data_IF_288586374993
#
_entry.id   IF_288586374993
#
_cell.length_a   1.000
_cell.length_b   1.000
_cell.length_c   1.000
_cell.angle_alpha   90.00
_cell.angle_beta   90.00
_cell.angle_gamma   90.00
#
_symmetry.space_group_name_H-M   'P 1'
#
loop_
_entity.id
_entity.type
_entity.pdbx_description
1 polymer ?
#
# COMPACT_ATOMS: atom_id res chain seq x y z
N UNK A 1 1.02 -49.34 23.65
CA UNK A 1 1.72 -47.91 24.12
C UNK A 1 1.40 -47.65 22.79
N UNK A 2 0.14 -46.59 22.37
CA UNK A 2 -0.78 -46.45 21.08
C UNK A 2 0.66 -45.09 20.60
N UNK A 3 0.87 -44.56 19.56
CA UNK A 3 1.89 -44.11 19.44
C UNK A 3 0.85 -43.07 17.97
N UNK A 4 1.22 -41.75 18.93
CA UNK A 4 0.78 -40.85 18.19
C UNK A 4 0.66 -40.18 16.57
N UNK A 5 0.48 -40.65 15.58
CA UNK A 5 0.81 -40.21 13.85
C UNK A 5 0.51 -38.94 13.98
N UNK A 6 -0.54 -38.20 14.62
CA UNK A 6 -1.38 -37.15 14.35
C UNK A 6 -0.47 -35.43 14.10
N UNK A 7 0.85 -36.26 14.86
CA UNK A 7 2.00 -35.13 15.11
C UNK A 7 2.84 -35.28 13.93
N UNK A 8 2.49 -35.11 12.54
CA UNK A 8 3.33 -34.97 11.43
C UNK A 8 3.82 -33.78 11.37
N UNK A 9 4.84 -32.99 11.63
CA UNK A 9 5.81 -32.18 11.32
C UNK A 9 5.47 -31.55 9.98
N UNK A 10 5.15 -32.44 9.06
CA UNK A 10 5.31 -32.56 7.19
C UNK A 10 3.68 -32.61 6.82
N UNK A 11 2.77 -32.89 7.68
CA UNK A 11 1.35 -32.40 7.05
C UNK A 11 1.21 -31.25 6.76
N UNK A 12 -0.16 -31.10 5.76
CA UNK A 12 -1.01 -29.72 5.71
C UNK A 12 -1.53 -29.05 6.65
N UNK A 13 -1.25 -29.50 7.74
CA UNK A 13 -1.70 -29.05 8.72
C UNK A 13 -0.91 -28.63 9.89
N UNK A 14 0.64 -28.26 9.82
CA UNK A 14 1.62 -27.93 10.73
C UNK A 14 2.43 -26.87 10.29
N UNK A 15 3.52 -27.32 10.00
CA UNK A 15 4.72 -26.16 9.83
C UNK A 15 5.17 -25.70 8.44
N UNK A 16 4.49 -26.39 7.46
CA UNK A 16 4.08 -25.96 5.87
C UNK A 16 3.04 -24.77 6.02
N UNK A 17 2.44 -25.19 6.54
CA UNK A 17 1.19 -23.52 6.82
C UNK A 17 1.44 -22.78 7.52
N UNK A 18 2.40 -22.65 8.08
CA UNK A 18 3.22 -22.19 8.97
C UNK A 18 4.34 -20.50 8.14
N UNK A 19 5.23 -21.62 6.92
CA UNK A 19 6.25 -21.36 6.50
C UNK A 19 5.41 -20.89 4.78
N UNK A 20 4.66 -20.76 4.38
CA UNK A 20 3.34 -20.53 3.35
C UNK A 20 3.14 -18.60 3.79
N UNK A 21 2.47 -19.00 4.98
CA UNK A 21 2.05 -17.75 5.81
C UNK A 21 3.30 -16.79 5.60
N UNK A 22 4.52 -17.20 6.08
CA UNK A 22 5.53 -16.01 6.78
C UNK A 22 5.58 -15.65 5.16
N UNK A 23 5.59 -16.69 3.66
CA UNK A 23 6.44 -16.11 2.69
C UNK A 23 5.16 -15.25 2.29
N UNK A 24 3.91 -15.35 2.41
CA UNK A 24 2.81 -14.85 1.87
C UNK A 24 3.10 -13.16 2.68
N UNK A 25 3.29 -13.56 4.06
CA UNK A 25 3.51 -11.81 4.80
C UNK A 25 3.99 -11.08 4.19
N UNK A 26 5.80 -11.47 4.01
CA UNK A 26 6.70 -11.06 3.98
C UNK A 26 6.45 -10.65 1.74
N UNK A 27 6.29 -11.20 1.25
CA UNK A 27 5.49 -10.83 -0.22
C UNK A 27 4.54 -9.43 -0.04
N UNK A 28 3.79 -9.94 0.47
CA UNK A 28 2.08 -8.00 1.43
C UNK A 28 3.77 -7.00 1.17
N UNK A 29 4.50 -7.32 2.51
CA UNK A 29 5.46 -6.82 3.16
C UNK A 29 6.12 -5.99 2.00
N UNK A 30 6.84 -6.80 1.54
CA UNK A 30 7.92 -5.96 0.20
C UNK A 30 6.82 -5.09 -0.90
N UNK A 31 5.38 -5.80 -1.41
CA UNK A 31 4.83 -5.22 -2.09
C UNK A 31 4.65 -3.57 -1.85
N UNK A 32 4.36 -3.40 -0.87
CA UNK A 32 3.62 -2.46 -0.17
C UNK A 32 4.71 -1.67 0.30
N UNK A 33 6.27 -1.87 0.52
CA UNK A 33 7.20 -1.01 0.74
C UNK A 33 7.24 -0.60 -0.47
N UNK A 34 7.93 -1.33 -1.62
CA UNK A 34 7.87 -0.73 -3.15
C UNK A 34 6.99 0.59 -3.14
N UNK A 35 5.62 0.02 -3.09
CA UNK A 35 4.49 1.06 -3.68
C UNK A 35 4.92 2.39 -2.93
N UNK A 36 5.25 1.93 -1.44
CA UNK A 36 5.50 3.12 -0.78
C UNK A 36 6.36 4.22 -1.13
N UNK A 37 7.93 3.59 -1.42
CA UNK A 37 9.28 4.40 -2.13
C UNK A 37 8.75 4.63 -3.61
N UNK A 38 7.90 4.49 -4.73
CA UNK A 38 7.68 4.80 -5.52
C UNK A 38 6.65 5.87 -5.36
N UNK A 39 5.76 6.05 -4.16
CA UNK A 39 4.83 7.24 -4.23
C UNK A 39 5.94 8.78 -3.65
N UNK A 40 6.71 7.99 -2.77
CA UNK A 40 7.63 9.20 -1.90
C UNK A 40 8.63 9.31 -3.05
N UNK A 41 9.28 8.68 -4.06
CA UNK A 41 10.17 9.17 -5.44
C UNK A 41 9.17 10.10 -5.78
N UNK A 42 7.66 9.75 -6.48
CA UNK A 42 7.34 10.73 -7.33
C UNK A 42 6.89 12.05 -6.65
N UNK A 43 6.26 11.96 -5.40
CA UNK A 43 6.32 13.02 -4.69
C UNK A 43 7.59 14.27 -4.63
N UNK A 44 9.02 13.57 -4.54
CA UNK A 44 9.98 14.28 -4.36
C UNK A 44 10.50 14.77 -5.52
N UNK A 45 10.08 14.14 -7.13
CA UNK A 45 10.91 14.84 -8.20
C UNK A 45 9.19 15.79 -8.22
N UNK A 46 8.14 15.70 -8.55
CA UNK A 46 7.04 16.18 -8.77
C UNK A 46 6.24 16.12 -7.58
N UNK A 47 6.48 17.38 -7.17
CA UNK A 47 5.59 17.76 -5.88
C UNK A 47 4.25 18.19 -6.37
N UNK A 48 3.08 17.74 -5.57
CA UNK A 48 1.90 18.26 -5.68
C UNK A 48 1.55 20.14 -6.20
N UNK A 49 0.70 20.53 -6.29
CA UNK A 49 0.34 22.20 -6.52
C UNK A 49 -0.41 21.91 -5.44
N UNK A 50 -0.09 22.77 -4.19
CA UNK A 50 -1.05 23.42 -3.39
C UNK A 50 -1.87 24.29 -2.89
N UNK A 51 -1.68 25.03 -3.93
CA UNK A 51 -2.63 26.07 -4.60
C UNK A 51 -4.44 25.74 -4.93
N UNK A 52 -4.65 24.56 -5.53
CA UNK A 52 -5.45 24.05 -6.03
C UNK A 52 -6.63 23.81 -4.53
N UNK A 53 -6.20 23.04 -3.76
CA UNK A 53 -7.25 22.60 -2.36
C UNK A 53 -7.30 23.78 -1.63
N UNK A 54 -6.32 24.69 -1.49
CA UNK A 54 -5.86 26.09 -1.13
C UNK A 54 -7.29 26.92 -1.28
N UNK A 55 -7.98 27.24 -2.57
CA UNK A 55 -8.86 27.77 -2.96
C UNK A 55 -10.40 27.26 -2.34
N UNK A 56 -10.67 28.72 -1.30
CA UNK A 56 -11.92 28.41 -0.93
C UNK A 56 -13.08 27.86 -1.94
N UNK A 57 -12.96 28.60 -2.91
CA UNK A 57 -13.53 28.24 -4.51
C UNK A 57 -13.58 27.54 -4.95
N UNK A 58 -12.92 26.51 -4.75
CA UNK A 58 -12.01 25.47 -5.63
C UNK A 58 -13.00 24.36 -5.13
N UNK A 59 -13.32 24.03 -3.96
CA UNK A 59 -13.27 22.87 -3.17
C UNK A 59 -15.05 23.08 -2.35
N UNK A 60 -15.92 21.86 -3.18
CA UNK A 60 -17.30 21.81 -2.56
C UNK A 60 -17.73 21.43 -1.03
N UNK A 61 -18.51 21.62 -0.67
CA UNK A 61 -19.18 21.04 0.62
C UNK A 61 -19.57 19.60 0.58
N UNK A 62 -18.53 18.56 1.11
CA UNK A 62 -18.93 16.80 0.72
C UNK A 62 -19.21 16.95 -0.78
N UNK A 63 -18.59 16.86 -1.94
CA UNK A 63 -18.63 16.76 -3.10
C UNK A 63 -17.45 15.42 -3.68
N UNK A 64 -17.71 14.80 -4.39
CA UNK A 64 -17.13 13.76 -5.06
C UNK A 64 -16.01 14.22 -6.33
N UNK A 65 -16.84 15.34 -6.79
CA UNK A 65 -15.70 16.12 -7.45
C UNK A 65 -14.46 16.83 -7.32
N UNK A 66 -14.62 16.79 -5.57
CA UNK A 66 -13.42 17.52 -4.78
C UNK A 66 -11.88 16.73 -5.25
N UNK A 67 -12.22 15.64 -5.60
CA UNK A 67 -10.88 14.19 -6.01
C UNK A 67 -10.32 15.67 -6.83
N UNK A 68 -10.53 15.88 -8.06
CA UNK A 68 -9.97 16.74 -9.15
C UNK A 68 -9.13 18.03 -8.66
N UNK A 69 -9.36 18.54 -7.73
CA UNK A 69 -8.26 19.11 -6.70
C UNK A 69 -7.33 18.74 -5.79
N UNK A 70 -7.05 17.31 -5.52
CA UNK A 70 -6.80 16.69 -4.63
C UNK A 70 -5.27 16.18 -5.24
N UNK A 71 -4.07 16.65 -5.01
CA UNK A 71 -2.87 16.05 -5.48
C UNK A 71 -2.75 15.98 -6.52
N UNK A 72 -2.73 16.98 -7.38
CA UNK A 72 -2.41 17.71 -8.72
C UNK A 72 -0.72 17.84 -8.63
N UNK A 73 -0.46 16.92 -9.74
CA UNK A 73 1.09 17.25 -9.86
C UNK A 73 1.32 18.88 -9.90
N UNK A 74 2.15 19.47 -9.84
CA UNK A 74 2.63 20.46 -9.96
C UNK A 74 3.01 21.04 -11.61
N UNK A 75 2.37 21.82 -12.16
CA UNK A 75 2.67 21.96 -14.10
C UNK A 75 4.34 22.42 -13.70
N UNK A 76 5.39 21.80 -14.43
CA UNK A 76 6.56 22.26 -14.56
C UNK A 76 6.42 23.18 -15.50
N UNK A 77 7.75 24.05 -14.27
CA UNK A 77 7.69 25.46 -14.86
C UNK A 77 9.33 24.93 -16.09
N UNK A 78 9.10 25.07 -17.60
CA UNK A 78 9.93 24.83 -18.33
C UNK A 78 10.94 26.34 -18.06
#
# INVERSE_FOLDING_TARGET
MAENTKRSLFGLHGIFGVLISIVGLLAILITLMLMVVVVQRHAAVKPYDPTKIRDIQNVKMIDVENKQYSFIDAEKKD
#
